data_IF_628794216460
#
_entry.id   IF_628794216460
#
_cell.length_a   1.000
_cell.length_b   1.000
_cell.length_c   1.000
_cell.angle_alpha   90.00
_cell.angle_beta   90.00
_cell.angle_gamma   90.00
#
_symmetry.space_group_name_H-M   'P 1'
#
loop_
_entity.id
_entity.type
_entity.pdbx_description
1 polymer ?
#
# COMPACT_ATOMS: atom_id res chain seq x y z
N UNK A 1 20.53 -13.65 16.53
CA UNK A 1 19.76 -12.16 16.86
C UNK A 1 20.34 -11.31 18.25
N UNK A 2 20.20 -12.55 19.14
CA UNK A 2 21.12 -11.82 20.62
C UNK A 2 22.35 -10.75 20.58
N UNK A 3 23.13 -11.58 19.67
CA UNK A 3 24.48 -10.94 19.75
C UNK A 3 24.67 -9.32 18.39
N UNK A 4 23.47 -9.39 17.87
CA UNK A 4 23.42 -8.27 16.78
C UNK A 4 22.36 -7.10 17.75
N UNK A 5 21.92 -7.58 18.54
CA UNK A 5 20.84 -6.58 19.30
C UNK A 5 19.98 -5.99 18.52
N UNK A 6 18.99 -6.43 17.82
CA UNK A 6 18.03 -6.52 16.93
C UNK A 6 16.44 -6.30 17.86
N UNK A 7 16.29 -4.96 17.08
CA UNK A 7 14.87 -4.58 17.78
C UNK A 7 13.85 -5.11 16.72
N UNK A 8 13.30 -5.38 16.83
CA UNK A 8 11.75 -6.00 16.24
C UNK A 8 10.37 -5.96 17.23
N UNK A 9 9.91 -4.89 16.05
CA UNK A 9 8.29 -4.31 16.76
C UNK A 9 7.18 -3.97 15.38
N UNK A 10 6.40 -4.54 15.90
CA UNK A 10 5.39 -4.96 15.40
C UNK A 10 4.65 -3.50 15.19
N UNK A 11 4.03 -3.15 13.84
CA UNK A 11 3.61 -1.97 13.77
C UNK A 11 1.87 -2.14 13.04
N UNK A 12 0.82 -1.48 13.73
CA UNK A 12 -0.25 -1.30 12.85
C UNK A 12 -0.77 -0.07 12.24
N UNK A 13 -1.57 0.17 11.13
CA UNK A 13 -1.55 1.25 10.62
C UNK A 13 -3.11 1.51 11.50
N UNK A 14 -3.98 1.14 11.97
CA UNK A 14 -4.84 1.55 13.07
C UNK A 14 -4.62 2.44 14.23
N UNK A 15 -3.37 2.33 14.80
CA UNK A 15 -3.01 2.68 15.74
C UNK A 15 -2.06 4.04 15.31
N UNK A 16 -1.97 4.29 14.03
CA UNK A 16 -1.52 5.88 13.86
C UNK A 16 -2.27 6.45 13.09
N UNK A 17 -3.75 6.09 12.86
CA UNK A 17 -4.77 6.48 12.20
C UNK A 17 -4.77 8.21 12.72
N UNK A 18 -4.66 8.65 13.45
CA UNK A 18 -4.15 10.11 13.86
C UNK A 18 -3.50 10.85 13.50
N UNK A 19 -2.64 9.86 12.93
CA UNK A 19 -1.54 11.04 12.79
C UNK A 19 -1.63 11.11 10.98
N UNK A 20 -2.16 9.77 10.21
CA UNK A 20 -2.75 9.92 8.99
C UNK A 20 -2.81 11.16 8.34
N UNK A 21 -3.28 11.96 9.21
CA UNK A 21 -3.39 13.46 8.07
C UNK A 21 -2.49 14.31 8.12
N UNK A 22 -1.32 14.30 9.24
CA UNK A 22 -0.14 15.02 8.53
C UNK A 22 0.46 13.92 7.62
N UNK A 23 0.95 12.69 7.98
CA UNK A 23 1.27 12.29 6.41
C UNK A 23 1.25 12.65 5.20
N UNK A 24 -0.39 12.50 4.72
CA UNK A 24 -0.91 13.33 4.04
C UNK A 24 -0.42 14.56 3.62
N UNK A 25 -0.69 15.59 4.52
CA UNK A 25 -0.12 16.62 4.44
C UNK A 25 1.55 17.35 3.71
N UNK A 26 2.43 16.11 4.50
CA UNK A 26 4.02 15.74 3.99
C UNK A 26 3.88 15.32 2.84
N UNK A 27 3.62 14.11 2.81
CA UNK A 27 3.66 13.29 0.97
C UNK A 27 2.63 13.87 -0.27
N UNK A 28 1.54 14.71 -0.01
CA UNK A 28 0.83 15.09 -1.26
C UNK A 28 1.41 16.36 -2.34
N UNK A 29 2.60 17.09 -1.79
CA UNK A 29 3.44 17.70 -2.62
C UNK A 29 4.64 17.21 -3.44
N UNK A 30 4.63 15.98 -3.03
CA UNK A 30 5.82 14.83 -3.43
C UNK A 30 5.43 14.35 -4.65
N UNK A 31 3.94 13.82 -4.00
CA UNK A 31 2.93 13.13 -5.15
C UNK A 31 2.74 13.83 -6.24
N UNK A 32 2.51 14.68 -6.23
CA UNK A 32 2.05 16.43 -7.21
C UNK A 32 2.76 16.54 -8.14
N UNK A 33 4.42 16.77 -7.64
CA UNK A 33 5.78 16.95 -8.27
C UNK A 33 6.14 15.46 -8.77
N UNK A 34 5.22 14.47 -8.73
CA UNK A 34 6.00 13.47 -9.86
C UNK A 34 7.59 12.60 -8.91
N UNK A 35 7.55 13.15 -7.76
CA UNK A 35 8.94 12.69 -7.08
C UNK A 35 8.60 11.44 -6.49
N UNK A 36 7.52 10.85 -5.97
CA UNK A 36 6.63 9.40 -5.82
C UNK A 36 5.98 8.64 -6.68
N UNK A 37 6.90 7.73 -7.15
CA UNK A 37 6.38 6.99 -8.40
C UNK A 37 5.63 5.76 -7.61
N UNK A 38 4.25 5.65 -8.11
CA UNK A 38 3.42 4.45 -7.38
C UNK A 38 3.28 3.62 -9.13
N UNK A 39 2.80 2.61 -8.75
CA UNK A 39 2.33 1.54 -9.23
C UNK A 39 0.81 0.71 -8.79
N UNK A 40 0.01 0.99 -9.73
CA UNK A 40 -0.97 -0.06 -9.57
C UNK A 40 -1.36 -0.53 -10.77
N UNK A 41 -1.98 -1.98 -9.81
CA UNK A 41 -2.70 -2.96 -11.27
C UNK A 41 -4.29 -2.85 -10.36
N UNK A 42 -4.69 -2.01 -11.84
CA UNK A 42 -6.13 -1.25 -11.80
C UNK A 42 -7.05 -2.66 -12.64
N UNK A 43 -7.89 -3.40 -11.61
CA UNK A 43 -9.10 -4.32 -12.51
C UNK A 43 -10.44 -3.22 -12.69
N UNK A 44 -10.73 -3.61 -13.87
CA UNK A 44 -12.24 -3.06 -14.39
C UNK A 44 -13.61 -3.78 -13.87
N UNK A 45 -14.51 -2.59 -13.25
CA UNK A 45 -16.08 -3.58 -12.52
C UNK A 45 -15.85 -4.39 -11.64
N UNK A 46 -16.74 -4.36 -10.55
CA UNK A 46 -16.86 -5.08 -9.56
C UNK A 46 -16.75 -6.67 -9.58
N UNK A 47 -17.32 -7.30 -10.71
CA UNK A 47 -17.13 -8.55 -10.95
C UNK A 47 -15.77 -9.16 -10.80
N UNK A 48 -14.46 -8.36 -11.03
CA UNK A 48 -12.83 -8.43 -11.39
C UNK A 48 -12.68 -8.69 -10.41
N UNK A 49 -13.08 -8.63 -9.44
CA UNK A 49 -12.53 -8.33 -7.53
C UNK A 49 -12.73 -9.95 -7.44
N UNK A 50 -13.27 -10.50 -7.95
CA UNK A 50 -12.99 -11.92 -7.58
C UNK A 50 -12.35 -12.59 -8.07
N UNK A 51 -11.88 -12.74 -9.92
CA UNK A 51 -10.91 -12.93 -10.31
C UNK A 51 -9.61 -12.13 -9.98
N UNK A 52 -9.27 -10.79 -9.21
CA UNK A 52 -8.53 -11.04 -9.20
C UNK A 52 -7.97 -11.20 -7.90
N UNK A 53 -8.45 -11.24 -6.72
CA UNK A 53 -7.91 -11.71 -5.45
C UNK A 53 -7.12 -12.47 -5.44
N UNK A 54 -6.98 -13.31 -6.35
CA UNK A 54 -5.90 -14.66 -6.82
C UNK A 54 -4.40 -14.63 -7.00
N UNK A 55 -4.91 -12.76 -7.33
CA UNK A 55 -3.57 -12.44 -8.22
C UNK A 55 -2.60 -11.49 -6.84
N UNK A 56 -3.24 -11.22 -6.13
CA UNK A 56 -2.51 -10.99 -4.26
C UNK A 56 -1.89 -12.22 -3.43
N UNK A 57 -2.42 -13.25 -3.90
CA UNK A 57 -1.65 -14.43 -3.37
C UNK A 57 -0.68 -15.13 -4.33
N UNK A 58 -1.24 -14.93 -5.48
CA UNK A 58 0.09 -15.47 -6.61
C UNK A 58 0.97 -14.96 -6.58
N UNK A 59 0.93 -13.61 -6.22
CA UNK A 59 2.28 -12.32 -6.58
C UNK A 59 2.42 -12.02 -7.76
N UNK A 60 1.44 -12.14 -8.65
CA UNK A 60 1.30 -12.02 -9.83
C UNK A 60 0.53 -9.98 -10.03
N UNK A 61 0.46 -9.54 -9.14
CA UNK A 61 0.12 -8.19 -8.80
C UNK A 61 1.29 -7.45 -9.11
N UNK A 62 1.22 -6.50 -10.37
CA UNK A 62 2.19 -5.25 -10.28
C UNK A 62 1.62 -4.21 -9.64
N UNK A 63 1.95 -3.62 -8.61
CA UNK A 63 2.30 -3.19 -6.95
C UNK A 63 0.73 -2.96 -6.37
N UNK A 64 -0.21 -2.34 -6.46
CA UNK A 64 -0.97 -2.12 -5.74
C UNK A 64 -2.24 -2.41 -6.65
N UNK A 65 -2.86 -3.40 -6.20
CA UNK A 65 -4.19 -4.52 -6.74
C UNK A 65 -5.43 -3.18 -6.51
N UNK A 66 -5.78 -2.83 -7.37
CA UNK A 66 -7.50 -1.57 -7.25
C UNK A 66 -8.12 -2.20 -8.32
N UNK A 67 -9.30 -1.79 -7.52
CA UNK A 67 -10.82 -2.33 -8.54
C UNK A 67 -11.54 -1.08 -8.77
N UNK A 68 -11.48 -0.75 -10.29
CA UNK A 68 -12.59 0.74 -10.41
C UNK A 68 -14.00 0.00 -11.03
N UNK A 69 -14.67 1.00 -10.42
CA UNK A 69 -16.28 0.70 -10.32
C UNK A 69 -16.80 1.12 -11.82
#
# INVERSE_FOLDING_TARGET
MIKKRLTVQGFAMPDHLHEAGQLIAKLSPYVSAGKIQYRAHVLKGLTSAIDGLPLFFSGKNEGKLMVEL
#
